data_IF_102860501004
#
_entry.id   IF_102860501004
#
_cell.length_a   1.000
_cell.length_b   1.000
_cell.length_c   1.000
_cell.angle_alpha   90.00
_cell.angle_beta   90.00
_cell.angle_gamma   90.00
#
_symmetry.space_group_name_H-M   'P 1'
#
loop_
_entity.id
_entity.type
_entity.pdbx_description
1 polymer ?
#
# COMPACT_ATOMS: atom_id res chain seq x y z
N UNK A 1 20.38 25.14 -2.71
CA UNK A 1 20.50 23.70 -2.70
C UNK A 1 19.39 22.79 -2.73
N UNK A 2 18.94 22.68 -4.23
CA UNK A 2 17.70 21.62 -4.50
C UNK A 2 17.69 20.27 -4.39
N UNK A 3 16.68 19.87 -3.33
CA UNK A 3 16.95 18.50 -2.86
C UNK A 3 16.34 17.52 -3.64
N UNK A 4 17.00 16.96 -3.87
CA UNK A 4 16.58 15.55 -4.79
C UNK A 4 15.09 15.06 -4.73
N UNK A 5 14.35 15.18 -5.75
CA UNK A 5 13.09 14.11 -5.81
C UNK A 5 13.43 12.75 -5.86
N UNK A 6 13.07 11.96 -5.21
CA UNK A 6 13.13 10.58 -5.50
C UNK A 6 12.34 9.84 -6.25
N UNK A 7 12.85 9.62 -7.49
CA UNK A 7 11.71 10.17 -8.76
C UNK A 7 10.72 9.07 -8.20
N UNK A 8 9.59 9.09 -9.08
CA UNK A 8 8.34 7.80 -8.95
C UNK A 8 9.10 6.35 -9.48
N UNK A 9 9.53 6.84 -10.67
CA UNK A 9 10.54 5.52 -11.44
C UNK A 9 10.83 4.86 -10.43
N UNK A 10 11.77 4.66 -9.22
CA UNK A 10 12.32 4.04 -8.16
C UNK A 10 11.26 2.89 -8.14
N UNK A 11 10.13 3.16 -7.68
CA UNK A 11 9.12 2.75 -7.29
C UNK A 11 8.89 1.24 -7.93
N UNK A 12 8.61 1.74 -9.51
CA UNK A 12 7.72 0.96 -10.52
C UNK A 12 9.32 0.51 -10.83
N UNK A 13 10.53 0.49 -11.05
CA UNK A 13 11.97 -0.67 -11.20
C UNK A 13 11.61 -1.27 -9.72
N UNK A 14 11.68 -0.93 -8.91
CA UNK A 14 11.81 -2.28 -7.49
C UNK A 14 10.09 -2.85 -7.79
N UNK A 15 9.50 -2.46 -8.11
CA UNK A 15 7.94 -3.21 -8.08
C UNK A 15 8.34 -4.47 -9.49
N UNK A 16 8.46 -3.91 -10.93
CA UNK A 16 8.74 -5.04 -12.32
C UNK A 16 10.05 -5.76 -11.79
N UNK A 17 11.12 -5.03 -11.02
CA UNK A 17 12.38 -6.39 -10.73
C UNK A 17 11.34 -7.15 -9.72
N UNK A 18 10.65 -7.08 -8.89
CA UNK A 18 10.09 -7.75 -7.69
C UNK A 18 8.86 -9.15 -8.52
N UNK A 19 8.77 -8.06 -9.32
CA UNK A 19 7.16 -9.30 -10.36
C UNK A 19 8.01 -9.85 -11.34
N UNK A 20 9.19 -9.62 -11.77
CA UNK A 20 10.47 -10.18 -12.58
C UNK A 20 10.82 -11.68 -11.65
N UNK A 21 11.50 -10.90 -10.21
CA UNK A 21 11.89 -12.05 -9.24
C UNK A 21 10.16 -13.17 -9.07
N UNK A 22 9.16 -12.96 -8.88
CA UNK A 22 7.81 -13.77 -7.99
C UNK A 22 7.54 -14.73 -9.34
N UNK A 23 7.52 -14.19 -10.58
CA UNK A 23 6.81 -14.83 -12.10
C UNK A 23 8.60 -15.62 -12.50
N UNK A 24 9.01 -16.30 -11.85
CA UNK A 24 10.42 -16.51 -12.24
C UNK A 24 10.55 -16.65 -14.13
N UNK A 25 11.17 -15.41 -14.46
CA UNK A 25 11.69 -15.43 -15.92
C UNK A 25 12.97 -14.38 -15.62
N UNK A 26 13.64 -14.94 -14.85
CA UNK A 26 15.35 -14.84 -15.38
C UNK A 26 15.91 -16.22 -14.06
N UNK A 27 16.49 -17.12 -14.74
CA UNK A 27 17.17 -17.93 -14.13
C UNK A 27 18.87 -17.16 -13.56
N UNK A 28 18.59 -16.94 -12.32
CA UNK A 28 19.77 -17.03 -11.45
C UNK A 28 20.23 -18.16 -10.59
N UNK A 29 21.38 -18.36 -10.31
CA UNK A 29 22.08 -19.44 -9.97
C UNK A 29 21.80 -19.86 -8.41
N UNK A 30 21.23 -18.71 -7.73
CA UNK A 30 20.36 -18.39 -6.13
C UNK A 30 19.19 -18.00 -6.84
N UNK A 31 18.10 -18.78 -6.24
CA UNK A 31 17.00 -18.00 -6.16
C UNK A 31 16.80 -17.37 -5.03
N UNK A 32 16.73 -15.65 -5.00
CA UNK A 32 16.13 -15.12 -3.71
C UNK A 32 15.09 -15.85 -3.08
N UNK A 33 15.78 -15.93 -1.75
CA UNK A 33 14.55 -16.65 -0.69
C UNK A 33 13.38 -15.59 -0.57
N UNK A 34 12.73 -15.49 -1.49
CA UNK A 34 10.98 -15.10 -1.49
C UNK A 34 9.92 -16.47 -1.26
N UNK A 35 9.37 -16.54 -0.31
CA UNK A 35 8.77 -17.45 0.22
C UNK A 35 7.01 -17.25 -0.40
N UNK A 36 7.06 -17.48 -1.75
CA UNK A 36 5.88 -17.09 -2.25
C UNK A 36 4.31 -17.47 -1.92
N UNK A 37 4.42 -18.15 -0.69
CA UNK A 37 3.16 -18.30 0.21
C UNK A 37 3.02 -17.18 1.50
N UNK A 38 3.89 -16.00 1.24
CA UNK A 38 3.62 -15.32 1.99
C UNK A 38 3.08 -13.74 1.34
N UNK A 39 1.35 -13.76 2.04
CA UNK A 39 0.76 -13.07 1.93
C UNK A 39 0.90 -11.54 2.17
N UNK A 40 1.17 -10.78 1.68
CA UNK A 40 0.98 -8.96 2.76
C UNK A 40 -0.38 -8.49 2.61
N UNK A 41 -0.93 -8.09 3.43
CA UNK A 41 -1.88 -7.47 3.66
C UNK A 41 -1.66 -5.74 3.95
N UNK A 42 -3.00 -4.77 3.08
CA UNK A 42 -2.66 -3.60 3.77
C UNK A 42 -3.91 -3.42 4.33
N UNK A 43 -3.82 -2.60 5.21
CA UNK A 43 -5.42 -1.82 6.08
C UNK A 43 -5.17 -0.21 6.32
N UNK A 44 -6.34 0.23 6.42
CA UNK A 44 -6.64 1.51 6.57
C UNK A 44 -7.43 1.42 7.85
N UNK A 45 -7.46 2.05 9.29
CA UNK A 45 -7.77 2.26 10.24
C UNK A 45 -8.45 3.60 10.37
N UNK A 46 -9.57 4.00 10.89
CA UNK A 46 -9.79 5.19 11.00
C UNK A 46 -9.45 5.52 12.68
N UNK A 47 -8.86 6.93 13.02
CA UNK A 47 -8.40 7.53 14.37
C UNK A 47 -9.22 8.35 14.75
N UNK A 48 -9.65 8.33 15.54
CA UNK A 48 -10.25 9.75 16.61
C UNK A 48 -9.43 10.26 17.38
N UNK A 49 -8.87 11.76 17.35
CA UNK A 49 -7.91 12.26 18.24
C UNK A 49 -9.22 12.87 19.90
N UNK A 50 -8.79 12.30 20.84
CA UNK A 50 -9.94 13.07 21.84
C UNK A 50 -9.37 14.04 22.17
N UNK A 51 -8.72 14.70 21.70
CA UNK A 51 -7.47 16.04 22.28
C UNK A 51 -8.38 17.17 21.41
N UNK A 52 -8.75 17.20 20.08
CA UNK A 52 -9.23 17.20 18.85
C UNK A 52 -10.00 16.99 17.99
N UNK A 53 -11.34 16.40 18.37
CA UNK A 53 -11.98 15.27 17.77
C UNK A 53 -12.39 15.93 15.85
N UNK A 54 -12.19 17.36 15.82
CA UNK A 54 -12.62 18.09 14.88
C UNK A 54 -11.53 17.76 13.52
N UNK A 55 -10.12 17.00 13.95
CA UNK A 55 -9.08 16.39 13.08
C UNK A 55 -9.58 14.70 12.14
N UNK A 56 -9.24 14.79 11.57
CA UNK A 56 -9.84 13.13 10.46
C UNK A 56 -8.54 13.20 9.99
N UNK A 57 -8.28 11.97 10.84
CA UNK A 57 -7.16 11.13 10.84
C UNK A 57 -7.34 9.69 10.49
N UNK A 58 -6.75 8.87 9.38
CA UNK A 58 -6.18 7.46 9.46
C UNK A 58 -5.08 7.24 8.99
N UNK A 59 -4.90 6.04 9.94
CA UNK A 59 -3.60 5.23 10.28
C UNK A 59 -3.90 4.22 9.20
N UNK A 60 -2.50 4.24 8.29
CA UNK A 60 -2.47 2.99 7.35
C UNK A 60 -1.62 2.21 7.77
N UNK A 61 -1.16 0.70 7.36
CA UNK A 61 -0.51 0.06 7.98
C UNK A 61 -0.25 -1.12 6.66
N UNK A 62 0.65 -2.48 6.41
CA UNK A 62 1.01 -2.85 6.13
C UNK A 62 1.36 -3.96 6.40
N UNK A 63 1.46 -5.52 6.89
CA UNK A 63 1.88 -6.45 7.13
C UNK A 63 1.97 -7.59 6.37
N UNK A 64 2.38 -8.90 7.13
CA UNK A 64 2.13 -10.41 6.41
C UNK A 64 0.77 -10.84 7.16
N UNK A 65 0.34 -11.72 6.46
CA UNK A 65 -0.79 -12.04 7.03
C UNK A 65 -0.82 -13.20 8.49
N UNK A 66 0.51 -13.71 8.61
CA UNK A 66 0.55 -14.11 10.13
C UNK A 66 0.52 -12.62 10.95
N UNK A 67 1.35 -11.63 10.73
CA UNK A 67 1.41 -11.34 11.73
C UNK A 67 0.51 -9.56 11.67
N UNK A 68 -0.94 -10.21 11.54
CA UNK A 68 -1.96 -9.07 11.33
C UNK A 68 -2.38 -8.77 12.67
N UNK A 69 -2.71 -10.02 13.62
CA UNK A 69 -3.54 -9.16 14.62
C UNK A 69 -2.65 -8.72 15.66
N UNK A 70 -0.92 -9.22 15.90
CA UNK A 70 -0.01 -8.27 16.38
C UNK A 70 0.19 -6.90 15.89
N UNK A 71 -0.04 -6.76 14.61
CA UNK A 71 -0.10 -5.20 14.38
C UNK A 71 -0.67 -4.57 14.62
N UNK A 72 -2.50 -4.97 14.02
CA UNK A 72 -3.24 -4.36 14.96
C UNK A 72 -3.69 -3.75 16.19
N UNK A 73 -2.82 -5.25 17.57
CA UNK A 73 -2.67 -4.80 18.56
C UNK A 73 -1.73 -3.55 18.98
N UNK A 74 -0.66 -4.27 18.45
CA UNK A 74 0.30 -2.95 18.73
C UNK A 74 -0.01 -1.54 18.25
N UNK A 75 -0.99 -1.42 16.97
CA UNK A 75 -1.32 0.13 17.38
C UNK A 75 -2.90 0.48 17.88
N UNK A 76 -3.19 -0.18 18.30
CA UNK A 76 -4.20 -0.35 19.53
C UNK A 76 -3.39 0.36 20.69
N UNK A 77 -2.55 -0.36 20.99
CA UNK A 77 -1.58 -0.27 21.93
C UNK A 77 -0.68 1.10 22.46
N UNK A 78 -0.85 1.84 21.08
CA UNK A 78 -0.32 3.26 20.86
C UNK A 78 -1.14 4.24 21.23
N UNK A 79 -2.63 3.93 20.27
CA UNK A 79 -3.28 5.12 20.35
C UNK A 79 -4.65 5.01 20.80
N UNK A 80 -4.83 3.71 21.57
CA UNK A 80 -6.35 3.38 22.10
C UNK A 80 -7.28 2.49 21.26
N UNK A 81 -7.03 0.91 21.68
CA UNK A 81 -8.54 0.67 21.29
C UNK A 81 -9.78 0.97 20.36
N UNK A 82 -10.40 1.87 21.84
CA UNK A 82 -11.60 2.68 21.63
C UNK A 82 -11.80 3.55 20.23
N UNK A 83 -10.57 4.15 20.20
CA UNK A 83 -10.09 5.33 19.15
C UNK A 83 -9.90 4.72 17.86
N UNK A 84 -10.22 3.41 17.29
CA UNK A 84 -9.66 3.35 16.00
C UNK A 84 -10.14 1.94 16.08
N UNK A 85 -10.81 1.96 14.77
CA UNK A 85 -11.88 0.70 13.90
C UNK A 85 -11.56 0.80 12.37
N UNK A 86 -11.34 -0.72 12.29
CA UNK A 86 -10.70 -1.18 10.34
C UNK A 86 -12.18 -0.75 9.50
N UNK A 87 -11.36 0.29 8.37
CA UNK A 87 -12.05 0.35 7.42
C UNK A 87 -11.61 -0.57 6.30
N UNK A 88 -10.61 -0.52 5.94
CA UNK A 88 -10.00 -1.49 4.58
C UNK A 88 -9.21 -2.27 5.30
N UNK A 89 -9.27 -3.59 4.78
CA UNK A 89 -8.10 -4.61 4.79
C UNK A 89 -8.61 -5.76 3.67
N UNK A 90 -7.27 -5.17 2.68
CA UNK A 90 -7.14 -6.69 1.95
C UNK A 90 -5.54 -6.95 1.27
N UNK A 91 -5.83 -8.54 0.99
CA UNK A 91 -4.29 -8.89 0.56
C UNK A 91 -4.02 -8.05 -0.80
N UNK A 92 -2.35 -7.89 -0.57
CA UNK A 92 -1.59 -6.95 -1.24
C UNK A 92 -0.46 -8.02 -1.90
N UNK A 93 -0.13 -7.19 -3.31
CA UNK A 93 1.27 -7.59 -3.96
C UNK A 93 2.42 -6.83 -3.39
N UNK A 94 2.62 -5.62 -3.08
CA UNK A 94 3.36 -4.75 -2.35
C UNK A 94 2.86 -4.00 -1.11
N UNK A 95 2.81 -4.32 -0.21
CA UNK A 95 2.13 -3.06 1.12
C UNK A 95 3.48 -1.78 1.29
N UNK A 96 4.15 -1.83 0.90
CA UNK A 96 5.20 -1.11 0.48
C UNK A 96 4.84 0.19 -0.72
N UNK A 97 4.60 -0.94 -2.01
CA UNK A 97 3.91 0.24 -3.11
C UNK A 97 2.43 0.56 -2.99
N UNK A 98 1.67 -0.21 -2.38
CA UNK A 98 0.33 0.41 -1.96
C UNK A 98 0.48 2.05 -0.95
N UNK A 99 1.35 1.56 -0.03
CA UNK A 99 1.69 2.47 1.14
C UNK A 99 2.15 3.58 0.17
N UNK A 100 3.24 3.90 -0.80
CA UNK A 100 3.81 4.94 -1.26
C UNK A 100 2.82 5.52 -2.41
N UNK A 101 1.76 4.65 -2.89
CA UNK A 101 0.60 5.17 -3.77
C UNK A 101 -0.18 5.58 -3.26
N UNK A 102 -0.93 5.15 -2.09
CA UNK A 102 -2.00 6.02 -0.91
C UNK A 102 -1.11 7.74 -0.84
N UNK A 103 -0.02 7.52 -0.26
CA UNK A 103 0.65 8.78 0.61
C UNK A 103 1.28 9.72 -0.72
N UNK A 104 1.28 9.52 -1.83
CA UNK A 104 1.31 10.17 -3.12
C UNK A 104 0.25 10.82 -2.97
N UNK A 105 -0.61 10.09 -3.73
CA UNK A 105 -1.79 11.02 -3.66
C UNK A 105 -2.85 12.05 -2.32
N UNK A 106 -2.70 11.47 -1.44
CA UNK A 106 -3.04 12.53 -0.58
C UNK A 106 -2.10 13.08 -0.05
N UNK A 107 -0.90 13.11 -0.53
CA UNK A 107 -0.21 14.81 -0.38
C UNK A 107 -0.20 15.57 -1.39
N UNK A 108 -0.64 15.01 -2.62
CA UNK A 108 -1.10 16.25 -3.63
C UNK A 108 -2.42 16.74 -3.47
N UNK A 109 -3.64 16.10 -2.59
CA UNK A 109 -4.03 16.87 -2.01
C UNK A 109 -3.99 17.77 -0.94
N UNK A 110 -2.39 17.72 -0.34
CA UNK A 110 -2.13 19.00 0.29
C UNK A 110 -2.63 17.75 2.03
N UNK A 111 -2.98 16.83 2.03
CA UNK A 111 -2.84 16.06 3.53
C UNK A 111 -1.18 16.41 4.13
N UNK A 112 -1.33 16.08 5.18
CA UNK A 112 -0.64 15.54 6.11
C UNK A 112 -0.30 14.19 6.19
N UNK A 113 1.12 13.77 5.29
CA UNK A 113 1.18 12.48 5.35
C UNK A 113 2.32 11.49 5.94
N UNK A 114 2.45 12.07 7.47
CA UNK A 114 3.72 11.75 8.11
C UNK A 114 3.71 10.51 8.95
N UNK A 115 4.60 9.55 8.24
CA UNK A 115 4.64 8.17 8.65
C UNK A 115 3.72 7.33 8.12
N UNK A 116 2.96 6.43 9.09
CA UNK A 116 1.67 6.07 8.69
C UNK A 116 0.10 6.55 8.70
N UNK A 117 0.39 7.96 9.32
CA UNK A 117 -0.92 9.27 9.68
C UNK A 117 -0.91 9.75 8.16
N UNK A 118 -2.32 9.67 8.13
CA UNK A 118 -3.18 10.39 7.26
C UNK A 118 -3.96 11.40 7.98
N UNK A 119 -3.98 12.87 7.85
CA UNK A 119 -4.30 13.64 8.19
C UNK A 119 -4.99 14.98 7.33
N UNK A 120 -6.43 14.91 7.00
CA UNK A 120 -7.34 15.63 5.88
C UNK A 120 -6.84 17.14 6.64
N UNK A 121 -6.66 18.30 5.40
CA UNK A 121 -6.83 19.30 5.66
C UNK A 121 -8.17 19.72 6.75
N UNK A 122 -7.94 21.18 7.69
CA UNK A 122 -8.73 21.83 8.08
C UNK A 122 -10.32 22.33 7.46
N UNK A 123 -11.24 21.89 7.42
CA UNK A 123 -12.80 21.89 7.15
C UNK A 123 -12.94 21.07 5.75
N UNK A 124 -11.82 19.76 4.98
CA UNK A 124 -12.13 18.94 4.37
C UNK A 124 -13.59 18.25 4.45
N UNK A 125 -14.13 18.25 3.11
CA UNK A 125 -15.14 17.32 3.44
C UNK A 125 -14.85 16.10 3.32
N UNK A 126 -13.71 15.41 2.93
CA UNK A 126 -13.73 13.96 3.25
C UNK A 126 -13.85 13.27 4.58
N UNK A 127 -14.52 11.86 4.60
CA UNK A 127 -14.92 11.22 5.61
C UNK A 127 -14.93 9.91 5.33
N UNK A 128 -14.97 8.61 5.98
CA UNK A 128 -14.46 7.62 5.65
C UNK A 128 -14.26 6.36 4.79
N UNK A 129 -15.69 7.12 4.28
CA UNK A 129 -16.26 6.45 2.85
C UNK A 129 -15.89 6.84 1.54
N UNK A 130 -15.52 8.41 1.44
CA UNK A 130 -14.47 8.87 0.46
C UNK A 130 -12.98 8.34 0.96
N UNK A 131 -12.69 8.28 2.05
CA UNK A 131 -11.04 7.71 2.30
C UNK A 131 -11.19 6.18 1.53
N UNK A 132 -11.97 5.53 2.26
CA UNK A 132 -11.97 3.67 1.81
C UNK A 132 -12.60 3.42 0.11
N UNK A 133 -13.33 4.64 -0.29
CA UNK A 133 -13.52 4.74 -1.72
C UNK A 133 -11.78 4.46 -2.91
N UNK A 134 -11.45 6.08 -2.48
CA UNK A 134 -9.68 6.24 -3.00
C UNK A 134 -8.71 5.57 -2.75
N UNK A 135 -8.92 5.02 -1.39
CA UNK A 135 -7.79 3.54 -1.23
C UNK A 135 -8.16 2.77 -2.28
N UNK A 136 -9.19 2.08 -1.90
CA UNK A 136 -9.74 1.07 -3.04
C UNK A 136 -9.46 1.42 -4.80
N UNK A 137 -9.29 2.16 -5.28
CA UNK A 137 -9.53 2.81 -6.61
C UNK A 137 -7.85 2.25 -6.80
N UNK A 138 -7.21 2.98 -6.09
CA UNK A 138 -5.91 3.01 -5.96
C UNK A 138 -5.56 1.18 -6.21
N UNK A 139 -5.63 0.61 -4.60
CA UNK A 139 -5.73 -0.74 -4.85
C UNK A 139 -5.78 -1.50 -5.78
N UNK A 140 -7.18 -1.07 -6.99
CA UNK A 140 -7.68 -1.75 -8.08
C UNK A 140 -6.67 -1.61 -9.06
N UNK A 141 -6.09 -0.08 -9.29
CA UNK A 141 -5.28 -0.19 -10.25
C UNK A 141 -3.97 -0.63 -9.96
N UNK A 142 -3.37 -0.54 -8.74
CA UNK A 142 -2.27 -1.55 -8.78
C UNK A 142 -2.35 -3.57 -9.10
N UNK A 143 -3.43 -3.78 -8.82
CA UNK A 143 -4.66 -4.97 -9.42
C UNK A 143 -4.49 -4.97 -11.04
N UNK A 144 -5.04 -4.26 -11.15
CA UNK A 144 -4.95 -4.32 -12.94
C UNK A 144 -3.15 -3.97 -13.79
N UNK A 145 -2.86 -3.24 -13.39
CA UNK A 145 -1.16 -3.00 -13.54
C UNK A 145 -0.18 -4.78 -13.71
N UNK A 146 -0.86 -5.32 -12.09
CA UNK A 146 -0.30 -6.43 -12.00
C UNK A 146 -0.50 -7.43 -13.03
N UNK A 147 -2.08 -7.66 -12.58
CA UNK A 147 -3.06 -8.15 -13.97
C UNK A 147 -2.27 -8.17 -15.70
N UNK A 148 -2.16 -7.23 -15.79
CA UNK A 148 -1.76 -6.54 -17.16
C UNK A 148 -0.28 -6.89 -17.23
N UNK A 149 0.70 -6.81 -16.35
CA UNK A 149 1.99 -7.46 -16.42
C UNK A 149 2.17 -9.00 -16.59
N UNK A 150 1.20 -9.55 -15.97
CA UNK A 150 1.32 -11.43 -16.07
C UNK A 150 0.97 -11.73 -17.71
N UNK A 151 -0.35 -10.85 -17.92
CA UNK A 151 -1.03 -11.27 -19.20
C UNK A 151 0.29 -11.12 -20.57
N UNK A 152 0.61 -9.98 -20.49
CA UNK A 152 1.80 -9.31 -21.43
C UNK A 152 3.43 -10.47 -21.32
N UNK A 153 3.54 -10.55 -20.02
CA UNK A 153 4.44 -11.79 -19.67
C UNK A 153 4.12 -13.21 -20.63
N UNK A 154 2.44 -13.60 -20.02
CA UNK A 154 2.27 -14.82 -20.96
C UNK A 154 2.13 -15.19 -22.53
N UNK A 155 1.57 -13.81 -23.32
CA UNK A 155 1.48 -13.42 -24.37
C UNK A 155 2.94 -13.72 -25.00
N UNK A 156 4.04 -13.22 -24.56
CA UNK A 156 5.53 -13.35 -24.72
C UNK A 156 6.26 -14.50 -24.75
N UNK A 157 5.86 -15.78 -23.67
CA UNK A 157 5.97 -16.48 -23.61
C UNK A 157 5.49 -17.79 -24.67
N UNK A 158 4.33 -17.70 -24.66
CA UNK A 158 3.23 -18.47 -25.90
C UNK A 158 3.91 -18.15 -27.48
N UNK A 159 4.34 -16.80 -27.83
CA UNK A 159 5.09 -16.18 -28.87
C UNK A 159 6.33 -16.61 -29.34
N UNK A 160 6.95 -17.25 -27.92
CA UNK A 160 8.67 -18.38 -28.38
C UNK A 160 8.41 -19.57 -28.69
N UNK A 161 7.43 -20.41 -28.26
CA UNK A 161 7.49 -21.71 -28.55
C UNK A 161 6.87 -21.93 -30.25
N UNK A 162 6.84 -21.64 -30.88
CA UNK A 162 6.61 -21.80 -32.71
C UNK A 162 7.58 -21.27 -33.39
#
# INVERSE_FOLDING_TARGET
MAAKIKDTDSANEEFDKHLRYLLLTIPKDDPPKFNTYVVEFFGVLSLTDLRAPERKLWYIYYCKQSDIDQTVDQIHQKFGKKNMYDLFRKPVFSGAGLRASVKKHFSELKWFTKGNLLEAPPKSHFNDERVCKTITDLYNIEQERLYNFVMVKNQWYGSRSH
#
